data_IF_157377508194
#
_entry.id   IF_157377508194
#
_cell.length_a   1.000
_cell.length_b   1.000
_cell.length_c   1.000
_cell.angle_alpha   90.00
_cell.angle_beta   90.00
_cell.angle_gamma   90.00
#
_symmetry.space_group_name_H-M   'P 1'
#
loop_
_entity.id
_entity.type
_entity.pdbx_description
1 polymer ?
#
# COMPACT_ATOMS: atom_id res chain seq x y z
N UNK A 1 -5.70 56.04 -59.17
CA UNK A 1 -5.23 55.08 -60.15
C UNK A 1 -3.52 54.58 -59.67
N UNK A 2 -3.57 53.55 -59.24
CA UNK A 2 -2.30 52.41 -59.81
C UNK A 2 -2.68 51.09 -59.08
N UNK A 3 -2.99 50.32 -59.65
CA UNK A 3 -2.82 48.60 -59.63
C UNK A 3 -0.96 47.87 -58.92
N UNK A 4 -0.46 47.53 -58.09
CA UNK A 4 0.24 46.84 -58.00
C UNK A 4 0.14 45.28 -57.77
N UNK A 5 0.84 44.46 -58.02
CA UNK A 5 0.97 42.88 -58.38
C UNK A 5 1.57 42.65 -56.56
N UNK A 6 0.83 41.63 -57.00
CA UNK A 6 1.34 40.33 -55.85
C UNK A 6 2.06 39.60 -56.48
N UNK A 7 3.44 39.37 -56.16
CA UNK A 7 4.86 38.73 -56.54
C UNK A 7 5.79 38.40 -55.60
N UNK A 8 5.20 37.18 -54.78
CA UNK A 8 6.18 35.81 -54.43
C UNK A 8 7.61 36.41 -53.82
N UNK A 9 7.25 36.05 -52.21
CA UNK A 9 8.65 35.89 -51.57
C UNK A 9 8.19 34.61 -50.76
N UNK A 10 8.91 33.77 -51.51
CA UNK A 10 8.93 32.34 -50.43
C UNK A 10 9.94 32.73 -49.59
N UNK A 11 9.47 32.72 -48.00
CA UNK A 11 10.25 32.33 -46.79
C UNK A 11 10.64 30.92 -47.02
N UNK A 12 11.82 30.43 -47.25
CA UNK A 12 12.80 29.63 -46.64
C UNK A 12 12.77 29.59 -45.32
N UNK A 13 11.66 28.80 -44.19
CA UNK A 13 12.27 28.85 -43.14
C UNK A 13 12.82 27.72 -42.97
N UNK A 14 14.24 27.67 -43.04
CA UNK A 14 15.03 26.60 -42.33
C UNK A 14 14.61 25.86 -41.63
N UNK A 15 13.80 24.83 -41.18
CA UNK A 15 13.60 23.60 -40.00
C UNK A 15 14.14 23.07 -40.17
N UNK A 16 15.45 23.63 -38.61
CA UNK A 16 16.08 23.05 -37.81
C UNK A 16 15.81 21.49 -36.96
N UNK A 17 15.87 20.38 -37.94
CA UNK A 17 15.02 19.43 -37.02
C UNK A 17 15.80 18.95 -35.99
N UNK A 18 15.50 19.36 -34.34
CA UNK A 18 16.16 19.04 -33.10
C UNK A 18 15.51 17.78 -33.29
N UNK A 19 16.33 16.41 -33.30
CA UNK A 19 16.24 15.11 -32.80
C UNK A 19 16.16 15.78 -31.43
N UNK A 20 14.71 15.50 -30.78
CA UNK A 20 14.61 14.96 -29.40
C UNK A 20 14.90 13.69 -28.84
N UNK A 21 15.95 13.45 -28.44
CA UNK A 21 15.93 11.81 -28.33
C UNK A 21 15.37 12.30 -27.01
N UNK A 22 14.26 11.02 -27.10
CA UNK A 22 13.30 10.25 -26.39
C UNK A 22 13.92 9.87 -25.50
N UNK A 23 14.40 10.27 -23.93
CA UNK A 23 14.34 9.51 -22.53
C UNK A 23 13.33 8.36 -22.14
N UNK A 24 13.14 7.50 -23.04
CA UNK A 24 12.83 6.47 -22.30
C UNK A 24 12.94 6.16 -20.63
N UNK A 25 12.56 6.84 -19.70
CA UNK A 25 12.52 6.04 -18.58
C UNK A 25 12.14 5.28 -18.17
N UNK A 26 13.33 4.27 -18.21
CA UNK A 26 13.71 3.07 -17.98
C UNK A 26 13.17 2.47 -16.35
N UNK A 27 12.09 1.79 -16.32
CA UNK A 27 11.52 1.01 -15.02
C UNK A 27 12.89 0.10 -14.89
N UNK A 28 13.55 0.93 -13.85
CA UNK A 28 14.28 -0.04 -13.13
C UNK A 28 14.25 -1.71 -13.08
N UNK A 29 14.23 -2.55 -14.09
CA UNK A 29 14.28 -3.92 -13.69
C UNK A 29 15.77 -3.93 -12.91
N UNK A 30 15.27 -4.21 -12.06
CA UNK A 30 16.40 -4.53 -10.52
C UNK A 30 16.91 -6.34 -11.50
N UNK A 31 18.32 -5.66 -12.21
CA UNK A 31 18.73 -6.78 -12.42
C UNK A 31 18.68 -8.11 -12.24
N UNK A 32 19.55 -9.15 -12.91
CA UNK A 32 19.83 -10.61 -12.24
C UNK A 32 21.20 -9.99 -11.42
N UNK A 33 21.16 -9.56 -10.57
CA UNK A 33 22.39 -9.76 -9.77
C UNK A 33 22.77 -11.27 -8.92
N UNK A 34 23.83 -11.53 -9.62
CA UNK A 34 25.16 -12.68 -9.44
C UNK A 34 24.76 -13.07 -7.37
N UNK A 35 24.37 -13.92 -7.32
CA UNK A 35 25.02 -14.52 -5.63
C UNK A 35 26.26 -13.78 -4.30
N UNK A 36 26.42 -12.38 -4.86
CA UNK A 36 27.06 -11.75 -4.04
C UNK A 36 26.69 -11.26 -2.98
N UNK A 37 26.95 -11.42 -2.08
CA UNK A 37 26.42 -10.94 -0.54
C UNK A 37 26.46 -9.53 -0.29
N UNK A 38 25.99 -8.84 -0.56
CA UNK A 38 25.72 -6.85 -0.55
C UNK A 38 26.08 -6.86 0.89
N UNK A 39 27.40 -6.16 1.07
CA UNK A 39 27.61 -6.01 2.76
C UNK A 39 26.96 -4.96 2.92
N UNK A 40 26.70 -3.80 2.48
CA UNK A 40 26.08 -2.89 3.20
C UNK A 40 24.84 -2.94 3.84
N UNK A 41 25.02 -2.08 4.91
CA UNK A 41 24.30 -2.58 6.45
C UNK A 41 23.33 -1.87 5.30
N UNK A 42 22.18 -3.58 5.95
CA UNK A 42 20.45 -2.12 5.90
C UNK A 42 20.21 -1.57 6.84
N UNK A 43 19.42 -0.48 6.62
CA UNK A 43 18.99 0.94 7.15
C UNK A 43 17.59 0.45 7.50
N UNK A 44 16.80 -0.19 6.57
CA UNK A 44 15.62 -0.30 7.02
C UNK A 44 14.85 -1.16 6.06
N UNK A 45 13.60 -2.30 6.28
CA UNK A 45 12.90 -3.02 5.58
C UNK A 45 11.44 -2.71 5.31
N UNK A 46 10.70 -3.52 4.88
CA UNK A 46 9.08 -3.52 4.62
C UNK A 46 8.63 -4.36 5.91
N UNK A 47 7.67 -4.37 6.14
CA UNK A 47 6.76 -5.77 6.96
C UNK A 47 5.46 -6.29 6.57
N UNK A 48 4.95 -5.49 5.07
CA UNK A 48 4.32 -6.10 4.10
C UNK A 48 4.16 -5.45 2.32
N UNK A 49 4.27 -4.73 2.37
CA UNK A 49 4.67 -3.92 0.99
C UNK A 49 5.65 -3.05 1.12
N UNK A 50 6.64 -3.08 -0.08
CA UNK A 50 7.64 -2.44 -0.40
C UNK A 50 7.20 -0.87 -0.16
N UNK A 51 8.29 0.20 0.08
CA UNK A 51 7.92 1.38 0.33
C UNK A 51 6.36 1.81 1.15
N UNK A 52 5.49 1.30 1.65
CA UNK A 52 4.37 1.74 2.14
C UNK A 52 4.40 0.97 3.77
N UNK A 53 5.00 0.30 3.76
CA UNK A 53 5.14 -0.92 5.48
C UNK A 53 6.50 -0.31 5.86
N UNK A 54 7.62 0.16 5.16
CA UNK A 54 8.70 0.48 5.71
C UNK A 54 9.32 0.90 6.75
N UNK A 55 9.46 0.37 8.35
CA UNK A 55 10.54 0.20 9.26
C UNK A 55 12.09 0.52 9.17
N UNK A 56 12.25 1.69 10.13
CA UNK A 56 13.97 2.14 10.14
C UNK A 56 14.38 1.06 11.05
N UNK A 57 15.52 0.27 10.88
CA UNK A 57 16.35 -0.39 12.33
C UNK A 57 16.82 0.69 12.78
N UNK A 58 16.04 0.26 14.38
CA UNK A 58 16.80 1.03 15.46
C UNK A 58 17.05 -0.28 16.21
N UNK A 59 18.08 0.47 17.56
CA UNK A 59 17.88 -0.29 18.47
C UNK A 59 17.20 0.13 20.23
N UNK A 60 16.59 -1.02 20.13
CA UNK A 60 15.71 -0.51 21.50
C UNK A 60 16.68 -0.26 22.73
N UNK A 61 17.27 -1.51 22.53
CA UNK A 61 18.40 -1.19 23.49
C UNK A 61 20.03 -1.58 23.07
N UNK A 62 21.06 -1.34 23.65
CA UNK A 62 22.33 -1.65 22.74
C UNK A 62 22.60 -3.02 22.40
N UNK A 63 22.69 -3.63 20.85
CA UNK A 63 22.96 -4.62 20.28
C UNK A 63 21.15 -5.24 20.06
N UNK A 64 20.42 -4.55 20.55
CA UNK A 64 19.02 -5.73 20.42
C UNK A 64 18.26 -4.09 19.43
N UNK A 65 18.71 -4.78 17.93
CA UNK A 65 17.45 -3.71 17.13
C UNK A 65 15.81 -4.17 17.22
N UNK A 66 15.44 -3.23 17.14
CA UNK A 66 13.96 -3.56 16.83
C UNK A 66 13.26 -4.63 16.00
N UNK A 67 13.77 -4.86 14.21
CA UNK A 67 13.62 -5.27 13.74
C UNK A 67 15.03 -6.27 12.75
N UNK A 68 14.85 -7.21 12.40
CA UNK A 68 16.04 -7.97 11.89
C UNK A 68 15.47 -8.05 10.84
N UNK A 69 16.01 -7.63 9.42
CA UNK A 69 15.52 -7.45 7.69
C UNK A 69 16.10 -8.66 7.29
N UNK A 70 15.67 -9.04 6.14
CA UNK A 70 16.22 -10.09 5.43
C UNK A 70 17.04 -9.38 4.44
N UNK A 71 18.40 -9.33 4.37
CA UNK A 71 19.30 -9.22 3.25
C UNK A 71 18.81 -9.54 1.61
N UNK A 72 18.13 -10.69 1.58
CA UNK A 72 17.76 -11.25 0.11
C UNK A 72 16.19 -10.68 0.05
N UNK A 73 15.16 -10.42 0.16
CA UNK A 73 14.04 -9.58 -0.01
C UNK A 73 13.75 -8.68 0.91
N UNK A 74 14.55 -7.58 1.53
CA UNK A 74 14.45 -6.82 2.35
C UNK A 74 13.20 -6.45 3.39
N UNK A 75 12.38 -7.53 3.55
CA UNK A 75 11.44 -8.06 4.13
C UNK A 75 11.73 -8.21 5.62
N UNK A 76 11.04 -8.28 7.19
CA UNK A 76 10.98 -7.93 7.77
C UNK A 76 10.88 -9.65 8.56
N UNK A 77 12.09 -10.03 9.36
CA UNK A 77 12.25 -11.74 9.48
C UNK A 77 11.70 -11.97 11.00
N UNK A 78 12.40 -10.82 11.93
CA UNK A 78 11.87 -10.90 13.15
C UNK A 78 11.67 -9.55 13.56
N UNK A 79 10.65 -9.10 14.91
CA UNK A 79 10.76 -8.03 15.77
C UNK A 79 11.17 -8.17 16.90
N UNK A 80 12.44 -7.84 17.43
CA UNK A 80 12.39 -7.24 18.68
C UNK A 80 11.20 -6.40 19.50
N UNK A 81 10.73 -5.56 18.96
CA UNK A 81 9.44 -5.39 20.25
C UNK A 81 8.30 -4.94 18.78
N UNK A 82 7.33 -5.93 18.59
CA UNK A 82 6.23 -6.27 18.11
C UNK A 82 5.37 -5.11 18.06
N UNK A 83 5.37 -4.29 19.02
CA UNK A 83 4.27 -3.38 19.12
C UNK A 83 5.02 -1.76 19.40
N UNK A 84 6.32 -1.83 18.22
CA UNK A 84 6.80 -0.49 18.19
C UNK A 84 6.23 0.47 17.27
N UNK A 85 5.72 1.96 17.52
CA UNK A 85 5.16 2.63 17.37
C UNK A 85 4.25 2.48 16.72
N UNK A 86 3.09 1.92 17.72
CA UNK A 86 2.13 0.98 17.42
C UNK A 86 1.10 1.91 18.35
N UNK A 87 -0.33 2.39 17.81
CA UNK A 87 -1.29 2.98 18.74
C UNK A 87 -2.64 2.38 18.97
N UNK A 88 -3.13 2.55 20.40
CA UNK A 88 -4.59 1.63 20.20
C UNK A 88 -5.53 1.61 19.11
N UNK A 89 -6.00 0.28 19.05
CA UNK A 89 -6.87 0.23 17.53
C UNK A 89 -8.16 1.03 18.02
N UNK A 90 -9.03 1.97 16.83
CA UNK A 90 -9.95 2.69 17.45
C UNK A 90 -11.20 1.87 17.92
N UNK A 91 -12.04 2.89 18.02
CA UNK A 91 -13.50 2.40 18.47
C UNK A 91 -14.16 1.26 17.35
N UNK A 92 -14.58 0.07 17.68
CA UNK A 92 -15.03 -1.09 16.79
C UNK A 92 -16.65 -1.37 17.24
N UNK A 93 -17.61 -1.12 16.70
CA UNK A 93 -18.83 -1.19 17.09
C UNK A 93 -19.34 -2.83 17.17
N UNK A 94 -18.82 -3.86 16.76
CA UNK A 94 -18.63 -5.06 16.88
C UNK A 94 -18.14 -5.95 17.93
N UNK A 95 -18.77 -6.56 18.67
CA UNK A 95 -17.97 -7.40 20.11
C UNK A 95 -17.04 -8.07 19.57
N UNK A 96 -15.75 -7.76 19.98
CA UNK A 96 -14.91 -9.24 20.22
C UNK A 96 -13.97 -9.48 21.22
N UNK A 97 -12.93 -10.17 21.34
CA UNK A 97 -12.31 -11.67 22.25
C UNK A 97 -11.30 -10.24 22.84
N UNK A 98 -11.40 -8.74 22.04
CA UNK A 98 -10.16 -8.16 22.59
C UNK A 98 -10.31 -6.72 22.86
N UNK A 99 -9.67 -5.93 23.83
CA UNK A 99 -10.38 -4.51 24.24
C UNK A 99 -9.27 -3.97 23.11
N UNK A 100 -9.39 -2.69 23.34
CA UNK A 100 -8.55 -1.24 22.28
C UNK A 100 -7.37 -0.87 22.67
N UNK A 101 -7.19 -1.34 24.41
CA UNK A 101 -5.89 -1.34 24.70
C UNK A 101 -4.76 -2.54 24.15
N UNK A 102 -5.58 -3.78 24.41
CA UNK A 102 -5.28 -4.68 23.92
C UNK A 102 -4.05 -4.85 22.50
N UNK A 103 -5.40 -4.55 21.40
CA UNK A 103 -4.92 -4.21 20.47
C UNK A 103 -4.71 -3.22 19.47
N UNK A 104 -3.55 -3.20 19.03
CA UNK A 104 -3.37 -1.94 18.70
C UNK A 104 -2.53 -2.14 17.17
N UNK A 105 -2.39 -0.79 16.05
CA UNK A 105 -2.36 -1.08 14.90
C UNK A 105 -1.13 -0.12 14.67
N UNK A 106 -0.48 -0.26 13.41
CA UNK A 106 0.84 0.60 13.22
C UNK A 106 0.32 1.97 12.44
N UNK A 107 -0.05 3.02 12.66
CA UNK A 107 -0.24 4.48 12.01
C UNK A 107 -0.11 4.61 10.90
N UNK A 108 -0.66 5.24 9.79
CA UNK A 108 -0.37 5.50 8.48
C UNK A 108 -0.43 6.91 7.87
N UNK A 109 -1.23 7.81 9.04
CA UNK A 109 -1.09 8.61 8.06
C UNK A 109 0.77 9.14 7.78
N UNK A 110 1.53 8.70 8.82
CA UNK A 110 3.19 8.90 8.41
C UNK A 110 3.65 8.31 7.05
N UNK A 111 3.03 7.48 6.94
CA UNK A 111 3.26 6.73 5.77
C UNK A 111 2.53 7.07 4.43
N UNK A 112 1.50 8.00 4.49
CA UNK A 112 0.99 8.62 3.33
C UNK A 112 2.40 9.24 2.22
N UNK A 113 1.60 9.18 1.01
CA UNK A 113 2.63 9.34 -0.20
C UNK A 113 3.10 11.31 -0.31
N UNK A 114 2.40 11.62 0.36
CA UNK A 114 2.31 13.34 0.69
C UNK A 114 2.72 13.70 2.33
N UNK A 115 4.00 14.61 1.99
CA UNK A 115 4.48 14.57 3.05
C UNK A 115 3.66 15.77 3.98
N UNK A 116 2.61 16.90 3.19
CA UNK A 116 1.79 17.89 3.46
C UNK A 116 0.81 17.55 4.13
N UNK A 117 -0.09 17.45 5.12
CA UNK A 117 -1.81 17.81 5.43
C UNK A 117 -2.09 18.21 4.40
N UNK A 118 -3.50 17.23 3.72
CA UNK A 118 -4.44 17.53 2.98
C UNK A 118 -5.35 18.77 2.88
N UNK A 119 -5.20 19.11 3.83
CA UNK A 119 -5.95 20.61 4.16
C UNK A 119 -5.40 21.92 3.79
N UNK A 120 -3.95 21.49 3.37
CA UNK A 120 -3.28 22.76 2.72
C UNK A 120 -3.76 23.70 1.80
N UNK A 121 -4.02 22.41 0.69
CA UNK A 121 -4.88 22.12 -0.49
C UNK A 121 -6.21 22.72 -0.46
N UNK A 122 -6.58 21.74 0.31
CA UNK A 122 -8.50 21.01 0.71
C UNK A 122 -9.03 21.75 2.08
N UNK A 123 -8.70 23.03 1.84
CA UNK A 123 -9.11 24.39 3.09
C UNK A 123 -10.25 25.15 2.33
N UNK A 124 -11.03 24.31 1.44
CA UNK A 124 -12.18 25.33 0.78
C UNK A 124 -11.88 26.39 0.03
N UNK A 125 -10.86 27.60 0.43
CA UNK A 125 -10.53 28.31 -0.28
C UNK A 125 -9.64 28.20 -1.90
N UNK A 126 -8.28 27.46 -1.28
CA UNK A 126 -7.34 26.82 -2.56
C UNK A 126 -8.22 25.91 -3.74
N UNK A 127 -8.93 24.82 -2.41
CA UNK A 127 -9.73 23.96 -3.44
C UNK A 127 -10.79 24.07 -2.48
N UNK A 128 -11.85 24.29 -3.84
CA UNK A 128 -13.08 24.73 -3.31
C UNK A 128 -13.85 23.22 -2.75
N UNK A 129 -14.33 23.05 -1.70
CA UNK A 129 -15.52 21.95 -1.45
C UNK A 129 -16.32 21.21 -2.28
N UNK A 130 -16.14 20.29 -2.65
CA UNK A 130 -17.25 19.58 -3.66
C UNK A 130 -18.62 19.85 -3.26
N UNK A 131 -19.72 20.03 -4.32
CA UNK A 131 -21.25 20.50 -4.02
C UNK A 131 -21.58 18.96 -4.26
N UNK A 132 -20.94 18.12 -4.71
CA UNK A 132 -21.39 16.65 -4.97
C UNK A 132 -20.68 15.81 -5.24
N UNK A 133 -21.10 14.60 -5.12
CA UNK A 133 -19.86 13.46 -5.10
C UNK A 133 -19.95 12.60 -6.67
N UNK A 134 -19.98 13.50 -7.58
CA UNK A 134 -20.46 13.28 -8.82
C UNK A 134 -18.83 12.89 -9.55
N UNK A 135 -18.46 11.30 -9.94
CA UNK A 135 -17.01 11.28 -10.24
C UNK A 135 -16.95 12.20 -11.99
N UNK A 136 -15.34 12.96 -11.46
CA UNK A 136 -14.50 13.53 -12.40
C UNK A 136 -13.02 13.74 -12.99
N UNK A 137 -12.83 14.16 -13.55
CA UNK A 137 -11.21 13.82 -13.87
C UNK A 137 -10.95 14.92 -12.75
N UNK A 138 -9.21 14.78 -12.07
CA UNK A 138 -8.89 15.41 -11.52
C UNK A 138 -7.07 15.84 -11.91
N UNK A 139 -7.17 17.26 -12.07
CA UNK A 139 -6.15 17.87 -12.48
C UNK A 139 -4.87 17.79 -11.49
N UNK A 140 -5.21 16.94 -10.20
CA UNK A 140 -4.16 16.79 -9.12
C UNK A 140 -4.09 15.18 -8.63
N UNK A 141 -3.37 14.97 -8.35
CA UNK A 141 -3.16 13.52 -7.61
C UNK A 141 -3.41 12.18 -8.76
N UNK A 142 -2.61 12.44 -9.79
CA UNK A 142 -2.58 11.60 -10.94
C UNK A 142 -1.29 10.47 -11.03
N UNK A 143 -0.93 11.06 -9.86
CA UNK A 143 0.48 10.06 -9.15
C UNK A 143 -0.22 8.81 -8.40
N UNK A 144 -1.38 8.80 -7.87
CA UNK A 144 -2.24 7.84 -7.05
C UNK A 144 -2.70 6.98 -7.97
N UNK A 145 -3.75 7.82 -8.79
CA UNK A 145 -4.15 7.14 -9.94
C UNK A 145 -4.70 8.04 -11.34
N UNK A 146 -3.56 7.68 -11.88
CA UNK A 146 -3.41 8.18 -13.73
C UNK A 146 -4.78 8.76 -14.10
N UNK A 147 -5.74 8.37 -14.10
CA UNK A 147 -7.34 8.45 -14.42
C UNK A 147 -8.56 8.42 -13.37
N UNK A 148 -8.48 9.28 -12.48
CA UNK A 148 -9.76 9.22 -11.91
C UNK A 148 -11.15 8.38 -11.70
N UNK A 149 -11.55 8.71 -13.09
CA UNK A 149 -12.61 8.13 -13.55
C UNK A 149 -12.44 6.81 -13.83
N UNK A 150 -11.08 6.32 -13.54
CA UNK A 150 -11.15 4.40 -13.73
C UNK A 150 -10.51 3.91 -12.81
N UNK A 151 -10.82 4.51 -11.79
CA UNK A 151 -10.76 4.27 -10.13
C UNK A 151 -10.82 2.70 -9.99
N UNK A 152 -9.61 1.55 -9.86
CA UNK A 152 -9.74 0.10 -9.83
C UNK A 152 -10.44 -0.42 -8.42
N UNK A 153 -11.52 0.21 -8.22
CA UNK A 153 -12.01 -0.40 -6.96
C UNK A 153 -13.90 -0.38 -6.93
N UNK A 154 -14.28 -1.57 -6.68
CA UNK A 154 -15.84 -0.87 -6.82
C UNK A 154 -16.27 -1.12 -8.35
N UNK A 155 -15.42 -1.61 -9.43
CA UNK A 155 -15.96 -1.77 -10.63
C UNK A 155 -16.55 -0.64 -11.06
N UNK A 156 -15.98 0.79 -11.03
CA UNK A 156 -16.56 1.46 -11.56
C UNK A 156 -17.83 2.42 -10.95
N UNK A 157 -18.49 1.51 -9.59
CA UNK A 157 -19.42 2.15 -8.89
C UNK A 157 -19.30 2.64 -7.61
N UNK A 158 -17.26 3.16 -6.98
CA UNK A 158 -16.78 4.04 -5.81
C UNK A 158 -16.10 4.89 -6.84
N UNK A 159 -16.54 6.26 -5.91
CA UNK A 159 -15.85 7.26 -6.12
C UNK A 159 -14.82 7.95 -5.02
N UNK A 160 -13.35 8.90 -5.13
CA UNK A 160 -12.72 8.97 -4.10
C UNK A 160 -13.40 9.29 -3.15
N UNK A 161 -14.84 10.04 -3.08
CA UNK A 161 -15.19 10.85 -1.76
C UNK A 161 -16.21 9.79 -0.85
N UNK A 162 -16.51 8.26 -1.44
CA UNK A 162 -16.81 7.45 -0.95
C UNK A 162 -16.56 6.56 0.15
N UNK A 163 -14.91 6.88 -0.01
CA UNK A 163 -13.53 6.53 1.51
C UNK A 163 -13.04 7.66 1.74
N UNK A 164 -12.68 8.84 1.01
CA UNK A 164 -12.47 10.11 1.73
C UNK A 164 -13.72 11.65 2.00
N UNK A 165 -12.71 11.91 3.09
CA UNK A 165 -13.87 13.15 3.60
C UNK A 165 -13.62 14.15 2.62
N UNK A 166 -14.78 14.94 2.18
CA UNK A 166 -15.21 15.98 1.43
C UNK A 166 -14.66 17.12 1.93
N UNK A 167 -15.02 17.25 3.30
CA UNK A 167 -14.28 18.79 4.36
C UNK A 167 -13.06 19.16 4.61
N UNK A 168 -12.94 17.32 5.19
CA UNK A 168 -11.75 17.49 6.23
C UNK A 168 -10.72 16.96 5.48
N UNK A 169 -10.07 17.12 4.25
CA UNK A 169 -8.91 15.70 3.30
C UNK A 169 -8.34 14.95 3.90
N UNK A 170 -7.56 15.24 5.41
CA UNK A 170 -6.77 14.46 6.47
C UNK A 170 -7.82 13.72 7.18
N UNK A 171 -9.07 13.49 6.60
CA UNK A 171 -9.57 12.09 7.33
C UNK A 171 -10.53 11.08 6.37
N UNK A 172 -10.52 10.09 6.67
CA UNK A 172 -11.57 9.38 5.54
C UNK A 172 -13.29 9.46 6.07
N UNK A 173 -13.91 8.97 5.60
CA UNK A 173 -15.32 9.23 5.90
C UNK A 173 -16.23 8.17 6.40
N UNK A 174 -17.01 8.00 7.40
CA UNK A 174 -17.76 6.83 7.28
C UNK A 174 -19.29 6.74 6.61
N UNK A 175 -20.45 6.26 7.26
CA UNK A 175 -21.36 5.96 6.13
C UNK A 175 -22.52 6.84 6.15
N UNK A 176 -22.01 8.29 7.57
CA UNK A 176 -23.06 9.13 8.00
C UNK A 176 -22.08 10.63 8.12
N UNK A 177 -21.04 10.28 7.36
CA UNK A 177 -20.25 11.49 7.37
C UNK A 177 -19.25 11.93 8.62
N UNK A 178 -19.77 10.91 9.32
CA UNK A 178 -18.96 11.14 10.27
C UNK A 178 -16.95 10.38 10.23
N UNK A 179 -15.82 11.31 10.69
CA UNK A 179 -14.46 11.30 10.69
C UNK A 179 -13.85 10.22 10.96
N UNK A 180 -13.38 9.27 9.63
CA UNK A 180 -12.20 8.28 10.34
C UNK A 180 -11.04 8.42 10.38
N UNK A 181 -10.09 8.23 10.84
CA UNK A 181 -8.13 8.68 10.97
C UNK A 181 -7.84 7.69 9.80
N UNK A 182 -6.49 7.87 9.34
CA UNK A 182 -5.98 7.61 7.90
C UNK A 182 -5.42 6.07 8.89
N UNK A 183 -5.03 6.00 10.35
CA UNK A 183 -4.87 5.40 10.86
C UNK A 183 -5.73 4.22 11.06
N UNK A 184 -6.97 4.36 11.15
CA UNK A 184 -7.88 3.25 11.68
C UNK A 184 -8.73 2.98 9.76
N UNK A 185 -8.44 2.48 9.01
CA UNK A 185 -8.35 2.30 7.56
C UNK A 185 -9.66 1.10 7.38
N UNK A 186 -9.30 0.04 8.59
CA UNK A 186 -10.53 -0.90 8.31
C UNK A 186 -12.11 -0.42 9.13
N UNK A 187 -11.88 0.25 9.57
CA UNK A 187 -13.67 1.00 9.93
C UNK A 187 -14.06 1.71 8.59
N UNK A 188 -13.21 2.20 7.57
CA UNK A 188 -14.17 2.89 6.81
C UNK A 188 -13.83 1.04 5.66
N UNK A 189 -13.12 0.08 5.50
CA UNK A 189 -13.65 -0.81 4.92
C UNK A 189 -14.09 -1.81 5.31
N UNK A 190 -14.65 -2.04 6.40
CA UNK A 190 -15.77 -2.72 6.87
C UNK A 190 -17.05 -1.67 6.62
N UNK A 191 -17.48 -0.48 6.12
CA UNK A 191 -18.78 -0.42 5.71
C UNK A 191 -18.92 -0.91 4.41
N UNK A 192 -18.43 -1.76 3.97
CA UNK A 192 -18.75 -2.55 2.44
C UNK A 192 -18.19 -3.55 2.66
N UNK A 193 -17.22 -3.86 3.14
CA UNK A 193 -16.36 -5.66 3.65
C UNK A 193 -16.53 -6.09 4.79
N UNK A 194 -18.05 -6.30 5.19
CA UNK A 194 -18.46 -6.61 6.33
C UNK A 194 -17.87 -7.75 7.25
N UNK A 195 -17.96 -9.12 6.12
CA UNK A 195 -17.92 -10.10 6.27
C UNK A 195 -16.13 -10.29 6.44
N UNK A 196 -15.62 -9.81 5.64
CA UNK A 196 -13.65 -9.48 5.71
C UNK A 196 -13.60 -8.85 7.07
N UNK A 197 -13.88 -8.13 7.57
CA UNK A 197 -14.04 -7.26 8.50
C UNK A 197 -13.89 -7.46 9.67
N UNK A 198 -15.07 -8.72 9.99
CA UNK A 198 -15.38 -9.78 11.28
C UNK A 198 -14.01 -10.60 10.63
N UNK A 199 -13.50 -11.20 9.96
CA UNK A 199 -12.85 -12.42 9.93
C UNK A 199 -11.64 -11.76 10.36
N UNK A 200 -10.81 -10.46 9.92
CA UNK A 200 -9.88 -10.04 10.26
C UNK A 200 -9.75 -9.41 11.40
N UNK A 201 -10.79 -8.85 12.07
CA UNK A 201 -10.71 -8.72 13.49
C UNK A 201 -10.69 -10.02 14.10
N UNK A 202 -11.66 -10.98 14.07
CA UNK A 202 -11.73 -11.99 14.77
C UNK A 202 -9.93 -13.33 14.39
N UNK A 203 -9.19 -12.57 13.42
CA UNK A 203 -7.80 -13.16 13.23
C UNK A 203 -7.87 -13.65 12.37
N UNK A 204 -8.45 -14.47 11.55
CA UNK A 204 -9.05 -15.17 10.83
C UNK A 204 -8.32 -14.78 9.30
N UNK A 205 -8.58 -13.52 9.18
CA UNK A 205 -7.85 -12.60 7.71
C UNK A 205 -6.60 -11.52 8.75
N UNK A 206 -6.19 -11.24 6.82
CA UNK A 206 -4.66 -10.52 7.47
C UNK A 206 -3.67 -11.50 8.60
N UNK A 207 -2.55 -10.57 9.02
CA UNK A 207 -1.29 -10.78 9.93
C UNK A 207 -1.53 -10.04 11.25
N UNK A 208 -1.18 -11.01 12.42
CA UNK A 208 -1.09 -10.15 13.61
C UNK A 208 -0.28 -10.67 14.39
N UNK A 209 0.61 -10.26 14.88
CA UNK A 209 1.79 -10.95 16.21
C UNK A 209 1.63 -10.23 17.53
N UNK A 210 2.31 -10.62 18.56
CA UNK A 210 2.42 -10.23 19.57
C UNK A 210 1.76 -11.45 20.70
N UNK A 211 1.21 -10.97 21.95
CA UNK A 211 0.73 -12.53 22.89
C UNK A 211 -0.10 -13.28 22.19
N UNK A 212 -0.21 -14.83 22.87
CA UNK A 212 -0.98 -15.96 22.35
C UNK A 212 -2.32 -15.53 23.35
N UNK A 213 -1.83 -15.41 24.92
CA UNK A 213 -2.51 -15.34 25.93
C UNK A 213 -4.27 -14.65 25.58
N UNK A 214 -5.38 -15.41 25.97
CA UNK A 214 -6.42 -14.54 26.05
C UNK A 214 -6.39 -13.23 26.47
N UNK A 215 -6.67 -12.37 26.53
CA UNK A 215 -6.53 -10.90 26.94
C UNK A 215 -4.92 -9.89 26.65
N UNK A 216 -3.84 -10.78 26.09
CA UNK A 216 -2.77 -10.31 25.26
C UNK A 216 -2.24 -9.46 24.38
N UNK A 217 -1.71 -8.28 24.55
CA UNK A 217 -1.41 -7.27 23.62
C UNK A 217 -1.18 -7.64 22.33
N UNK A 218 -1.82 -7.49 21.48
CA UNK A 218 -1.47 -8.21 19.65
C UNK A 218 -1.70 -6.89 19.15
N UNK A 219 -0.05 -6.77 18.12
CA UNK A 219 -0.65 -5.82 16.60
C UNK A 219 -1.53 -6.30 15.39
N UNK A 220 -2.04 -5.68 15.12
CA UNK A 220 -2.64 -5.72 13.77
C UNK A 220 -2.39 -5.51 12.89
N UNK A 221 -2.38 -6.29 11.36
CA UNK A 221 -2.05 -5.37 10.38
C UNK A 221 -3.47 -4.55 9.63
N UNK A 222 -3.34 -3.23 9.67
CA UNK A 222 -4.57 -2.43 8.90
C UNK A 222 -4.72 -3.35 7.50
N UNK A 223 -5.33 -3.15 6.93
CA UNK A 223 -5.98 -3.17 5.46
C UNK A 223 -5.13 -2.54 4.35
N UNK A 224 -4.67 -1.39 4.57
CA UNK A 224 -4.23 -1.03 3.55
C UNK A 224 -2.46 -1.01 4.13
N UNK A 225 -1.85 -1.65 4.79
CA UNK A 225 -0.73 -2.29 4.72
C UNK A 225 -0.65 -3.59 3.73
N UNK A 226 -1.27 -4.09 3.22
CA UNK A 226 -1.79 -5.79 2.80
C UNK A 226 -1.82 -5.38 1.23
N UNK A 227 -3.13 -4.25 1.06
CA UNK A 227 -3.65 -3.85 0.29
C UNK A 227 -3.81 -2.50 0.00
N UNK A 228 -3.66 -2.08 -1.62
CA UNK A 228 -3.76 -0.67 -2.06
C UNK A 228 -5.25 -0.52 -2.45
N UNK A 229 -5.23 -0.08 -1.68
CA UNK A 229 -7.13 0.57 -1.81
C UNK A 229 -7.43 1.50 -3.49
N UNK A 230 -6.77 1.90 -4.05
CA UNK A 230 -6.81 2.17 -5.29
C UNK A 230 -6.54 1.61 -6.37
N UNK A 231 -6.03 0.36 -6.20
CA UNK A 231 -5.44 -1.13 -7.73
C UNK A 231 -6.30 -2.12 -7.05
N UNK A 232 -7.13 -2.57 -5.52
CA UNK A 232 -7.01 -3.85 -4.90
C UNK A 232 -7.77 -4.49 -6.42
N UNK A 233 -8.52 -4.17 -7.39
CA UNK A 233 -8.91 -4.85 -8.49
C UNK A 233 -7.52 -5.34 -9.54
N UNK A 234 -6.74 -4.66 -9.87
CA UNK A 234 -5.69 -5.37 -10.36
C UNK A 234 -4.62 -6.29 -9.83
N UNK A 235 -4.47 -5.26 -8.97
CA UNK A 235 -2.85 -5.83 -8.34
C UNK A 235 -3.87 -5.77 -6.79
N UNK A 236 -4.38 -6.83 -6.15
CA UNK A 236 -4.99 -7.18 -4.51
C UNK A 236 -3.91 -7.45 -4.13
N UNK A 237 -2.47 -8.08 -4.02
CA UNK A 237 -1.57 -7.64 -3.58
C UNK A 237 -0.27 -7.91 -4.46
N UNK A 238 0.79 -7.08 -3.29
CA UNK A 238 2.11 -7.18 -4.07
C UNK A 238 3.00 -8.00 -4.01
N UNK A 239 3.39 -8.88 -4.93
CA UNK A 239 3.91 -10.11 -5.20
C UNK A 239 5.14 -9.49 -4.27
N UNK A 240 5.68 -10.76 -3.14
CA UNK A 240 6.95 -10.71 -2.40
C UNK A 240 7.79 -11.75 -2.86
N UNK A 241 8.82 -11.55 -2.78
CA UNK A 241 9.81 -12.47 -3.59
C UNK A 241 10.06 -13.72 -1.97
N UNK A 242 9.61 -14.94 -2.25
CA UNK A 242 9.74 -15.84 -0.95
C UNK A 242 11.58 -15.92 -0.54
N UNK A 243 11.44 -16.05 0.62
CA UNK A 243 13.02 -16.54 1.38
C UNK A 243 13.15 -17.51 0.82
N UNK A 244 14.95 -18.29 0.98
CA UNK A 244 14.89 -19.65 0.94
C UNK A 244 14.26 -20.66 2.00
N UNK A 245 14.01 -21.92 1.04
CA UNK A 245 13.54 -22.93 2.08
C UNK A 245 14.60 -22.65 3.01
N UNK A 246 13.77 -23.39 4.32
CA UNK A 246 14.17 -23.86 5.60
C UNK A 246 15.36 -24.83 5.48
N UNK A 247 16.10 -24.86 6.27
CA UNK A 247 17.15 -25.68 6.22
C UNK A 247 16.46 -27.39 6.85
N UNK A 248 16.85 -27.95 6.04
CA UNK A 248 16.02 -29.99 6.27
C UNK A 248 16.87 -30.18 7.90
N UNK A 249 15.51 -30.95 8.25
CA UNK A 249 15.85 -31.41 9.53
C UNK A 249 16.93 -32.62 9.27
N UNK A 250 17.87 -32.60 10.90
CA UNK A 250 18.91 -33.33 10.65
C UNK A 250 18.36 -34.96 10.45
N UNK A 251 19.80 -35.51 9.35
CA UNK A 251 19.28 -36.82 9.11
C UNK A 251 18.51 -36.49 7.47
N UNK A 252 17.58 -35.39 7.28
CA UNK A 252 17.14 -35.91 5.80
C UNK A 252 18.33 -34.72 4.49
N UNK A 253 18.09 -35.60 3.42
CA UNK A 253 19.07 -35.48 2.33
C UNK A 253 18.35 -34.83 1.13
N UNK A 254 17.22 -34.02 1.38
CA UNK A 254 16.19 -34.28 0.76
C UNK A 254 14.91 -33.71 0.91
N UNK A 255 14.29 -33.09 0.69
CA UNK A 255 12.71 -32.29 0.64
C UNK A 255 11.49 -33.18 -0.45
N UNK A 256 11.92 -34.89 -1.05
CA UNK A 256 11.42 -34.66 -1.78
C UNK A 256 9.94 -35.66 -1.95
N UNK A 257 9.92 -36.03 -0.74
CA UNK A 257 8.61 -36.27 0.18
C UNK A 257 7.24 -34.98 0.17
N UNK A 258 7.81 -33.75 0.19
CA UNK A 258 6.84 -32.80 0.18
C UNK A 258 6.24 -32.21 -0.84
N UNK A 259 7.13 -33.21 -2.25
CA UNK A 259 6.83 -32.64 -3.95
C UNK A 259 5.40 -34.03 -4.66
N UNK A 260 4.76 -34.67 -3.28
CA UNK A 260 3.56 -35.57 -3.54
C UNK A 260 2.68 -35.13 -3.49
N UNK A 261 2.02 -34.26 -4.77
CA UNK A 261 0.53 -33.94 -4.46
C UNK A 261 0.60 -34.19 -6.02
N UNK A 262 0.06 -34.95 -6.52
CA UNK A 262 -0.77 -35.98 -7.21
C UNK A 262 -0.96 -37.29 -7.41
N UNK A 263 -1.66 -38.32 -6.55
CA UNK A 263 -2.01 -39.26 -6.90
C UNK A 263 -3.53 -38.71 -7.20
N UNK A 264 -3.78 -39.10 -8.56
CA UNK A 264 -5.00 -39.25 -9.09
C UNK A 264 -6.23 -39.58 -8.90
N UNK A 265 -7.33 -38.63 -8.07
CA UNK A 265 -8.46 -39.38 -8.47
C UNK A 265 -9.20 -39.27 -10.06
N UNK A 266 -8.69 -40.84 -10.44
CA UNK A 266 -9.19 -40.86 -12.03
C UNK A 266 -10.76 -41.63 -11.28
N UNK A 267 -11.58 -41.03 -12.31
CA UNK A 267 -13.60 -41.21 -12.62
C UNK A 267 -12.96 -42.76 -12.96
N UNK A 268 -13.92 -43.30 -12.06
CA UNK A 268 -14.49 -44.74 -12.67
C UNK A 268 -15.63 -44.42 -13.08
N UNK A 269 -16.51 -44.63 -14.07
CA UNK A 269 -17.75 -44.53 -14.87
C UNK A 269 -18.39 -45.98 -14.04
#
# INVERSE_FOLDING_TARGET
>A
MKKIDITTAVFVVLFTASAALAAEEGHGAHGLGTSGEDTTPLTECFESREKYTTVEITEIEPGWPNVKCSRRTGGVLWWGDPFYGTEPMGEMPIEADYSHEEAVVRPRTEKLQYFMPCSVCHNGETVPFPKDKKPRLLQMHQDIVPNSLELKHGRGAIWCLDCHNAKNRDTLVDHFGGEISFNQPQRLCGKCHGEVYKDWRDGIHGKRIGMWVKGGKKRWWVCTECHNPHTVQTRRFDRLRPEPAPALPKGMKNADHERHHGGGHGGGH
#
